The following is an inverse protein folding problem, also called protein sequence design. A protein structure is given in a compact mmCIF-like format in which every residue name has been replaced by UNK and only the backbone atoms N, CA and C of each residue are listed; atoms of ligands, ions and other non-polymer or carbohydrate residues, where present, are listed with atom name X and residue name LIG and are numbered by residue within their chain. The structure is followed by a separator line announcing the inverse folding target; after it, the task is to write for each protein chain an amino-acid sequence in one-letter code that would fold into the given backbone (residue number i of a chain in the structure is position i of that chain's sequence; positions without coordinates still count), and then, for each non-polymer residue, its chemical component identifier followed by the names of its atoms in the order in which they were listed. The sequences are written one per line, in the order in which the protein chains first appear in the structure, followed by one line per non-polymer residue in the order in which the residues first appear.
data_IF_473055869395
#
_entry.id   IF_473055869395
#
_cell.length_a   1.000
_cell.length_b   1.000
_cell.length_c   1.000
_cell.angle_alpha   90.00
_cell.angle_beta   90.00
_cell.angle_gamma   90.00
#
_symmetry.space_group_name_H-M   'P 1'
#
loop_
_entity.id
_entity.type
_entity.pdbx_description
1 polymer ?
#
# COMPACT_ATOMS: atom_id res chain seq x y z
N UNK A 1 -0.20 18.95 22.65
CA UNK A 1 0.79 18.64 22.64
C UNK A 1 1.11 16.95 23.19
N UNK A 2 0.38 15.70 22.99
CA UNK A 2 0.22 14.73 23.62
C UNK A 2 1.74 13.59 22.77
N UNK A 3 1.15 13.08 21.74
CA UNK A 3 1.78 11.99 21.18
C UNK A 3 2.82 12.47 19.62
N UNK A 4 2.52 13.51 18.77
CA UNK A 4 3.69 13.53 18.02
C UNK A 4 5.72 13.33 18.54
N UNK A 5 5.84 13.30 19.71
CA UNK A 5 7.09 13.00 20.06
C UNK A 5 7.37 11.52 20.14
N UNK A 6 5.82 10.63 20.81
CA UNK A 6 5.82 9.21 20.60
C UNK A 6 5.79 8.94 18.91
N UNK A 7 5.17 9.61 18.07
CA UNK A 7 4.90 8.78 16.98
C UNK A 7 6.36 9.81 16.07
N UNK A 8 7.30 10.26 16.28
CA UNK A 8 8.57 10.39 15.74
C UNK A 8 9.61 9.22 16.38
N UNK A 9 9.75 9.16 17.66
CA UNK A 9 10.53 8.14 18.66
C UNK A 9 10.03 6.84 17.38
N UNK A 10 8.85 6.13 17.58
CA UNK A 10 8.99 5.03 16.61
C UNK A 10 9.68 5.16 15.28
N UNK A 11 9.46 6.23 14.39
CA UNK A 11 10.30 6.28 13.19
C UNK A 11 11.68 6.21 13.36
N UNK A 12 11.96 6.49 14.45
CA UNK A 12 13.43 6.78 14.63
C UNK A 12 14.10 5.47 14.83
N UNK A 13 13.25 4.74 15.65
CA UNK A 13 13.26 3.14 16.22
C UNK A 13 12.90 2.63 14.88
N UNK A 14 12.13 2.49 14.22
CA UNK A 14 11.82 1.83 13.17
C UNK A 14 12.77 1.75 12.23
N UNK A 15 13.09 2.24 12.18
CA UNK A 15 14.88 2.81 10.99
C UNK A 15 15.89 2.20 11.79
N UNK A 16 16.22 2.41 12.84
CA UNK A 16 17.14 2.17 13.81
C UNK A 16 17.60 0.49 13.87
N UNK A 17 16.13 0.25 14.98
CA UNK A 17 16.26 -1.33 15.24
C UNK A 17 15.46 -2.57 14.64
N UNK A 18 14.51 -1.96 13.75
CA UNK A 18 13.91 -2.89 12.25
C UNK A 18 14.65 -2.74 11.20
N UNK A 19 15.25 -2.21 11.06
CA UNK A 19 16.24 -1.84 9.88
C UNK A 19 15.63 -1.28 8.72
N UNK A 20 14.02 -0.72 9.10
CA UNK A 20 13.44 -0.15 7.92
C UNK A 20 13.80 1.18 7.23
N UNK A 21 14.67 1.29 6.71
CA UNK A 21 15.27 2.64 6.04
C UNK A 21 14.74 3.14 5.05
N UNK A 22 14.66 4.75 4.83
CA UNK A 22 13.85 5.29 3.77
C UNK A 22 12.67 4.83 3.36
N UNK A 23 12.00 4.70 4.38
CA UNK A 23 10.52 4.17 4.04
C UNK A 23 9.95 4.88 5.19
N UNK A 24 10.00 6.22 5.37
CA UNK A 24 9.07 6.95 6.75
C UNK A 24 7.42 7.08 5.81
N UNK A 25 7.41 7.19 4.50
CA UNK A 25 6.28 6.96 3.82
C UNK A 25 5.15 5.90 4.29
N UNK A 26 5.80 5.08 3.90
CA UNK A 26 5.71 3.76 3.80
C UNK A 26 4.63 3.35 5.24
N UNK A 27 5.58 3.97 6.25
CA UNK A 27 5.19 3.70 7.61
C UNK A 27 4.21 4.65 8.17
N UNK A 28 4.36 5.87 7.54
CA UNK A 28 2.84 6.50 7.70
C UNK A 28 1.46 6.13 6.80
N UNK A 29 1.75 5.48 5.96
CA UNK A 29 0.72 4.34 5.03
C UNK A 29 -0.04 3.84 5.91
N UNK A 30 1.34 2.42 6.69
CA UNK A 30 0.99 1.74 7.61
C UNK A 30 -0.36 2.34 8.78
N UNK A 31 0.48 3.64 9.97
CA UNK A 31 -0.32 4.07 10.70
C UNK A 31 -1.65 4.66 9.99
N UNK A 32 -1.86 5.49 8.73
CA UNK A 32 -3.15 5.53 8.48
C UNK A 32 -3.53 4.57 8.38
N UNK A 33 -2.98 3.28 7.75
CA UNK A 33 -4.39 1.99 7.31
C UNK A 33 -4.63 1.30 9.00
N UNK A 34 -4.14 1.61 10.16
CA UNK A 34 -4.80 1.29 11.09
C UNK A 34 -5.67 2.17 12.03
N UNK A 35 -4.89 3.22 11.80
CA UNK A 35 -6.12 4.80 12.68
C UNK A 35 -7.67 4.33 11.56
N UNK A 36 -6.92 4.00 10.05
CA UNK A 36 -8.58 4.37 9.38
C UNK A 36 -9.44 2.99 9.88
N UNK A 37 -8.74 2.13 10.25
CA UNK A 37 -9.39 0.68 10.80
C UNK A 37 -9.85 0.82 11.80
N UNK A 38 -9.62 1.11 12.75
CA UNK A 38 -10.03 1.03 13.86
C UNK A 38 -10.85 2.18 14.25
N UNK A 39 -10.47 3.43 13.64
CA UNK A 39 -11.98 4.26 13.82
C UNK A 39 -13.34 4.01 12.61
N UNK A 40 -13.05 3.21 11.83
CA UNK A 40 -13.94 2.34 10.99
C UNK A 40 -14.61 1.38 11.74
N UNK A 41 -13.82 0.49 12.60
CA UNK A 41 -14.52 -0.02 13.49
C UNK A 41 -15.28 0.39 14.58
N UNK A 42 -14.79 1.37 15.61
CA UNK A 42 -15.45 2.57 16.35
C UNK A 42 -16.93 3.01 15.82
N UNK A 43 -16.59 3.81 14.49
CA UNK A 43 -18.20 4.17 14.01
C UNK A 43 -19.19 3.48 13.67
N UNK A 44 -18.93 2.07 13.72
CA UNK A 44 -19.68 1.30 13.34
C UNK A 44 -20.44 0.53 14.35
N UNK A 45 -20.11 0.29 15.22
CA UNK A 45 -20.09 -0.62 16.54
C UNK A 45 -20.18 0.51 18.10
N UNK A 46 -20.11 1.86 18.31
CA UNK A 46 -20.10 2.38 19.29
C UNK A 46 -20.88 3.50 19.07
N UNK A 47 -22.20 3.53 19.95
CA UNK A 47 -22.49 4.71 20.09
C UNK A 47 -22.29 5.83 20.89
N UNK A 48 -20.76 5.66 21.56
CA UNK A 48 -20.24 6.69 22.00
C UNK A 48 -19.11 7.90 21.29
N UNK A 49 -19.51 7.75 19.57
CA UNK A 49 -18.69 8.31 18.65
C UNK A 49 -19.27 9.06 17.86
N UNK A 50 -19.30 10.29 17.34
CA UNK A 50 -20.25 11.13 16.36
C UNK A 50 -19.63 10.32 15.05
N UNK A 51 -20.02 10.00 14.31
CA UNK A 51 -19.61 9.11 12.98
C UNK A 51 -19.29 10.42 11.93
N UNK A 52 -18.12 10.00 11.19
CA UNK A 52 -18.07 10.71 9.76
C UNK A 52 -18.85 10.32 8.66
N UNK A 53 -19.56 11.76 8.65
CA UNK A 53 -20.54 11.50 7.34
C UNK A 53 -20.11 12.62 6.30
N UNK A 54 -20.67 11.80 4.98
CA UNK A 54 -20.52 12.67 4.16
C UNK A 54 -22.01 12.20 3.62
N UNK A 55 -22.85 13.25 2.81
CA UNK A 55 -23.85 13.30 2.16
C UNK A 55 -25.44 11.97 2.73
N UNK A 56 -24.98 12.05 4.26
CA UNK A 56 -26.00 11.66 4.90
C UNK A 56 -25.35 10.25 5.62
N UNK A 57 -24.14 9.62 4.65
CA UNK A 57 -23.89 7.94 5.14
C UNK A 57 -22.52 8.27 5.44
N UNK A 58 -22.45 7.39 6.85
CA UNK A 58 -21.34 7.20 7.09
C UNK A 58 -20.37 6.76 6.25
N UNK A 59 -19.43 7.24 6.37
CA UNK A 59 -17.81 7.35 5.80
C UNK A 59 -16.95 6.14 6.35
N UNK A 60 -16.77 5.08 4.79
CA UNK A 60 -15.96 4.21 5.05
C UNK A 60 -14.19 5.11 5.18
N UNK A 61 -14.02 4.57 6.60
CA UNK A 61 -12.61 5.10 6.79
C UNK A 61 -10.99 4.42 6.65
N UNK A 62 -11.24 3.20 6.21
CA UNK A 62 -10.90 2.08 5.97
C UNK A 62 -9.79 2.34 4.83
N UNK A 63 -8.09 2.45 5.35
CA UNK A 63 -7.42 2.88 3.95
C UNK A 63 -6.71 1.21 3.59
N UNK A 64 -6.67 0.61 2.46
CA UNK A 64 -6.23 -1.11 2.01
C UNK A 64 -4.85 0.17 1.85
N UNK A 65 -3.74 -0.70 1.92
CA UNK A 65 -2.45 -0.46 1.48
C UNK A 65 -1.44 -1.10 0.45
N UNK A 66 -1.37 -0.38 -0.55
CA UNK A 66 -0.33 -1.43 -1.92
C UNK A 66 1.33 -0.86 -1.80
N UNK A 67 2.12 -2.00 -1.25
CA UNK A 67 3.35 -1.71 -1.73
C UNK A 67 4.19 -2.12 -3.12
N UNK A 68 4.52 -1.39 -3.65
CA UNK A 68 4.72 -1.57 -5.14
C UNK A 68 6.39 -1.70 -4.85
N UNK A 69 7.15 -2.22 -4.96
CA UNK A 69 8.81 -2.35 -4.17
C UNK A 69 9.51 -3.35 -5.17
N UNK A 70 10.38 -3.35 -6.01
CA UNK A 70 11.33 -4.44 -6.14
C UNK A 70 11.63 -5.53 -5.34
N UNK A 71 11.99 -6.69 -5.44
CA UNK A 71 12.47 -7.75 -4.74
C UNK A 71 13.41 -7.48 -3.90
N UNK A 72 13.57 -7.62 -2.32
CA UNK A 72 14.38 -7.65 -1.73
C UNK A 72 14.47 -5.89 -1.12
N UNK A 73 13.83 -5.21 -1.27
CA UNK A 73 13.54 -3.82 -0.56
C UNK A 73 12.22 -4.12 0.62
N UNK A 74 12.58 -4.64 1.30
CA UNK A 74 11.80 -4.51 2.74
C UNK A 74 10.03 -4.80 2.68
N UNK A 75 9.46 -4.95 1.38
CA UNK A 75 8.25 -5.47 1.46
C UNK A 75 7.50 -6.26 2.51
N UNK A 76 8.00 -7.69 2.72
CA UNK A 76 7.78 -8.25 3.58
C UNK A 76 7.96 -7.99 5.22
N UNK A 77 8.87 -7.01 5.26
CA UNK A 77 9.75 -6.51 6.55
C UNK A 77 8.10 -5.71 6.84
N UNK A 78 8.14 -4.54 5.79
CA UNK A 78 6.63 -3.41 6.24
C UNK A 78 5.72 -4.24 6.59
N UNK A 79 4.79 -4.96 5.37
CA UNK A 79 4.18 -6.10 5.09
C UNK A 79 3.20 -7.23 6.33
N UNK A 80 4.43 -7.64 6.78
CA UNK A 80 4.58 -8.76 7.87
C UNK A 80 5.11 -8.45 9.52
N UNK A 81 6.46 -7.89 8.84
CA UNK A 81 7.01 -7.55 9.76
C UNK A 81 6.86 -6.17 11.29
N UNK A 82 6.27 -4.94 10.27
CA UNK A 82 5.61 -3.35 10.42
C UNK A 82 4.09 -3.64 11.05
N UNK A 83 3.34 -4.28 9.96
CA UNK A 83 1.76 -4.46 10.02
C UNK A 83 1.13 -5.43 10.52
N UNK A 84 1.62 -6.76 10.43
CA UNK A 84 0.67 -7.81 10.74
C UNK A 84 0.95 -8.41 11.77
N UNK A 85 3.13 -8.02 12.42
CA UNK A 85 3.14 -8.76 13.81
C UNK A 85 2.81 -7.35 14.60
N UNK A 86 2.68 -5.91 14.58
CA UNK A 86 2.24 -4.99 15.61
C UNK A 86 0.77 -5.05 15.50
N UNK A 87 -0.09 -5.46 15.29
CA UNK A 87 -1.43 -6.42 15.50
C UNK A 87 -1.67 -6.44 16.85
N UNK A 88 -2.43 -6.23 17.87
CA UNK A 88 -3.01 -6.67 18.88
C UNK A 88 -3.79 -7.75 18.91
N UNK A 89 -3.61 -8.61 19.57
CA UNK A 89 -3.89 -10.29 19.68
C UNK A 89 -5.53 -10.14 19.77
N UNK A 90 -6.34 -9.19 20.00
CA UNK A 90 -7.81 -9.07 19.87
C UNK A 90 -8.06 -8.53 18.47
N UNK A 91 -7.16 -8.12 17.67
CA UNK A 91 -7.01 -8.02 16.51
C UNK A 91 -7.05 -9.36 15.32
N UNK A 92 -6.01 -9.93 15.82
CA UNK A 92 -5.56 -11.36 14.92
C UNK A 92 -6.32 -12.28 15.47
N UNK A 93 -7.36 -12.66 16.56
CA UNK A 93 -8.09 -13.23 17.04
C UNK A 93 -9.12 -13.24 17.81
N UNK A 94 -10.08 -13.79 17.52
CA UNK A 94 -11.52 -13.94 18.29
C UNK A 94 -11.58 -15.10 18.94
N UNK A 95 -13.00 -15.51 19.91
CA UNK A 95 -13.30 -16.74 20.11
C UNK A 95 -14.49 -16.85 19.71
N UNK A 96 -14.68 -17.86 19.29
CA UNK A 96 -16.27 -18.77 18.16
C UNK A 96 -17.20 -18.88 19.58
N UNK A 97 -18.30 -17.55 19.01
CA UNK A 97 -19.57 -17.69 20.31
C UNK A 97 -19.95 -19.12 20.78
N UNK A 98 -19.93 -20.29 20.25
CA UNK A 98 -20.54 -21.41 20.37
C UNK A 98 -19.66 -22.38 20.72
N UNK A 99 -18.21 -22.21 20.22
CA UNK A 99 -17.34 -23.03 20.45
C UNK A 99 -16.23 -22.62 21.84
N UNK A 100 -16.09 -21.84 21.95
CA UNK A 100 -14.63 -20.83 22.78
C UNK A 100 -13.59 -20.88 21.92
N UNK A 101 -13.29 -21.56 20.96
CA UNK A 101 -12.43 -21.74 19.77
C UNK A 101 -11.75 -20.58 19.50
N UNK A 102 -10.55 -20.42 19.10
CA UNK A 102 -9.84 -19.08 18.71
C UNK A 102 -9.74 -18.79 17.31
N UNK A 103 -10.42 -18.33 16.29
CA UNK A 103 -10.87 -17.65 15.61
C UNK A 103 -9.57 -16.94 14.50
N UNK A 104 -9.63 -16.71 13.72
CA UNK A 104 -8.04 -16.14 12.78
C UNK A 104 -9.38 -14.99 12.32
N UNK A 105 -8.73 -13.42 12.88
CA UNK A 105 -9.41 -12.35 12.18
C UNK A 105 -8.74 -11.50 11.50
N UNK A 106 -7.15 -11.73 11.28
CA UNK A 106 -6.32 -11.16 10.67
C UNK A 106 -5.81 -12.44 10.26
N UNK A 107 -4.73 -12.40 9.12
CA UNK A 107 -3.95 -13.52 8.08
C UNK A 107 -3.24 -12.46 7.30
N UNK A 108 -2.37 -13.18 7.16
CA UNK A 108 -1.07 -13.60 5.94
C UNK A 108 -1.30 -14.71 5.09
N UNK A 109 -1.76 -13.90 3.48
CA UNK A 109 -1.89 -14.98 2.96
C UNK A 109 -1.02 -14.88 1.62
N UNK A 110 -0.45 -15.97 1.01
CA UNK A 110 0.19 -15.80 -0.54
C UNK A 110 -0.59 -16.00 -1.76
N UNK A 111 -1.63 -16.90 -1.55
CA UNK A 111 -3.07 -16.94 -2.76
C UNK A 111 -4.15 -16.64 -2.09
N UNK A 112 -4.88 -15.76 -2.66
CA UNK A 112 -6.11 -15.26 -2.68
C UNK A 112 -7.17 -15.76 -3.82
N UNK A 113 -8.13 -16.73 -4.16
CA UNK A 113 -8.67 -17.13 -4.78
C UNK A 113 -10.72 -16.65 -4.80
N UNK A 114 -10.82 -16.02 -5.77
CA UNK A 114 -13.04 -15.90 -5.36
C UNK A 114 -13.26 -16.51 -4.50
N UNK A 115 -13.44 -18.05 -4.20
CA UNK A 115 -14.08 -18.77 -3.61
C UNK A 115 -13.65 -18.25 -2.00
N UNK A 116 -12.15 -18.35 -1.98
CA UNK A 116 -11.22 -18.04 -0.65
C UNK A 116 -11.71 -17.22 -0.36
N UNK A 117 -12.05 -15.90 -0.90
CA UNK A 117 -11.92 -14.46 -0.58
C UNK A 117 -13.86 -14.13 -0.46
N UNK A 118 -14.44 -14.88 -1.17
CA UNK A 118 -15.87 -13.88 -1.00
C UNK A 118 -16.83 -15.57 -0.04
N UNK A 119 -16.25 -16.60 -0.04
CA UNK A 119 -16.98 -17.86 0.29
C UNK A 119 -17.27 -18.39 -0.60
N UNK A 120 -18.11 -19.75 -0.69
CA UNK A 120 -19.28 -20.53 -1.23
C UNK A 120 -20.00 -21.06 -1.01
N UNK A 121 -21.39 -21.57 -2.05
CA UNK A 121 -22.07 -22.46 -1.30
C UNK A 121 -22.10 -23.78 -1.91
N UNK A 122 -22.24 -24.89 -1.02
CA UNK A 122 -22.04 -26.35 -1.57
C UNK A 122 -23.65 -26.99 -1.23
N UNK A 123 -23.54 -27.44 -2.49
CA UNK A 123 -25.00 -28.16 -2.63
C UNK A 123 -24.86 -29.88 -1.98
N UNK A 124 -24.80 -30.24 -1.04
CA UNK A 124 -24.65 -32.18 -0.91
C UNK A 124 -25.95 -32.85 -0.62
N UNK A 125 -26.53 -33.19 -1.63
CA UNK A 125 -28.18 -33.31 -1.76
C UNK A 125 -29.13 -32.36 -1.58
N UNK A 126 -30.07 -32.34 -0.42
CA UNK A 126 -30.89 -31.86 0.02
C UNK A 126 -30.36 -30.17 0.99
N UNK A 127 -29.32 -30.73 1.51
CA UNK A 127 -28.61 -29.53 2.34
C UNK A 127 -27.33 -28.68 1.58
N UNK A 128 -27.68 -27.46 1.58
CA UNK A 128 -26.87 -25.99 1.37
C UNK A 128 -25.86 -25.65 2.23
N UNK A 129 -24.40 -25.65 2.20
CA UNK A 129 -23.77 -24.94 3.00
C UNK A 129 -23.32 -24.20 2.82
N UNK A 130 -23.10 -23.12 3.78
CA UNK A 130 -22.33 -21.75 3.19
C UNK A 130 -21.20 -21.67 3.77
N UNK A 131 -20.29 -21.80 2.82
CA UNK A 131 -18.93 -22.00 3.49
C UNK A 131 -17.96 -20.34 3.66
N UNK A 132 -17.77 -19.89 4.69
CA UNK A 132 -17.53 -18.57 4.74
C UNK A 132 -16.36 -18.08 3.93
N UNK A 133 -15.93 -17.06 3.53
CA UNK A 133 -14.38 -16.47 2.77
C UNK A 133 -13.71 -15.63 4.22
N UNK A 134 -12.56 -15.50 3.25
CA UNK A 134 -11.27 -14.54 4.28
C UNK A 134 -12.30 -13.49 4.63
N UNK A 135 -13.18 -12.80 3.46
CA UNK A 135 -13.73 -11.59 3.53
C UNK A 135 -14.74 -11.56 5.17
N UNK A 136 -15.51 -12.51 5.03
CA UNK A 136 -16.46 -12.53 6.47
C UNK A 136 -15.74 -13.18 7.52
N UNK A 137 -14.57 -13.92 7.53
CA UNK A 137 -13.99 -14.46 8.60
C UNK A 137 -12.97 -13.86 9.52
N UNK A 138 -12.42 -12.53 8.73
CA UNK A 138 -11.75 -11.53 8.57
C UNK A 138 -12.44 -9.84 8.86
N UNK A 139 -13.70 -10.10 9.03
CA UNK A 139 -14.39 -8.32 9.13
C UNK A 139 -14.11 -7.83 9.79
N UNK A 140 -12.88 -7.56 10.64
CA UNK A 140 -12.73 -7.15 12.03
C UNK A 140 -11.12 -7.21 12.37
N UNK A 141 -10.45 -7.30 10.64
CA UNK A 141 -9.08 -7.41 11.17
C UNK A 141 -8.49 -6.99 9.98
N UNK A 142 -7.14 -7.54 9.62
CA UNK A 142 -6.50 -7.46 8.28
C UNK A 142 -5.86 -8.39 7.33
N UNK A 143 -6.15 -8.50 5.89
CA UNK A 143 -6.06 -9.24 5.16
C UNK A 143 -4.50 -8.60 4.94
N UNK A 144 -3.58 -10.10 4.95
CA UNK A 144 -2.00 -9.27 4.42
C UNK A 144 -1.94 -10.45 3.38
N UNK A 145 -1.18 -9.66 2.06
CA UNK A 145 -1.42 -10.56 0.89
C UNK A 145 0.46 -9.50 0.42
N UNK A 146 1.22 -11.03 0.41
CA UNK A 146 2.60 -10.43 0.14
C UNK A 146 2.90 -10.65 -1.29
N UNK A 147 2.39 -11.12 -1.88
CA UNK A 147 2.19 -10.83 -3.62
C UNK A 147 0.84 -11.07 -4.44
N UNK A 148 0.94 -10.01 -4.52
CA UNK A 148 -0.71 -9.59 -5.00
C UNK A 148 -0.69 -9.57 -6.90
N UNK A 149 0.34 -9.75 -7.43
CA UNK A 149 0.07 -10.42 -8.92
C UNK A 149 -0.47 -11.78 -9.00
N UNK A 150 -0.53 -12.54 -8.19
CA UNK A 150 -1.27 -14.01 -8.36
C UNK A 150 -2.60 -13.22 -8.73
N UNK A 151 -3.02 -12.59 -7.92
CA UNK A 151 -4.67 -11.69 -7.64
C UNK A 151 -4.74 -11.16 -9.01
N UNK A 152 -4.20 -10.57 -9.64
CA UNK A 152 -4.13 -9.61 -10.80
C UNK A 152 -3.99 -10.19 -12.25
N UNK A 153 -3.09 -11.33 -12.18
CA UNK A 153 -3.37 -12.78 -12.74
C UNK A 153 -4.41 -13.44 -12.75
N UNK A 154 -4.69 -13.42 -11.90
CA UNK A 154 -6.66 -14.19 -11.96
C UNK A 154 -7.26 -13.32 -12.78
N UNK A 155 -7.31 -11.70 -12.74
CA UNK A 155 -8.52 -11.15 -13.38
C UNK A 155 -8.43 -11.42 -14.95
N UNK A 156 -7.36 -11.26 -15.22
CA UNK A 156 -6.75 -11.44 -16.80
C UNK A 156 -6.97 -12.63 -17.28
N UNK A 157 -7.79 -13.47 -16.15
CA UNK A 157 -8.15 -14.92 -16.89
C UNK A 157 -9.78 -14.75 -17.36
N UNK A 158 -10.62 -14.52 -18.64
CA UNK A 158 -12.04 -14.44 -18.94
C UNK A 158 -12.83 -15.07 -18.30
N UNK A 159 -12.69 -15.62 -17.01
CA UNK A 159 -13.61 -16.41 -15.88
C UNK A 159 -13.81 -15.65 -14.89
N UNK A 160 -12.69 -14.79 -14.44
CA UNK A 160 -12.76 -13.95 -13.15
C UNK A 160 -13.25 -12.48 -12.63
N UNK A 161 -13.68 -12.08 -13.61
CA UNK A 161 -14.26 -10.47 -13.63
C UNK A 161 -15.07 -10.36 -12.67
N UNK A 162 -16.24 -11.57 -11.93
CA UNK A 162 -17.12 -11.58 -10.81
C UNK A 162 -15.65 -11.58 -9.54
N UNK A 163 -14.64 -11.79 -9.53
CA UNK A 163 -13.70 -11.90 -8.37
C UNK A 163 -13.17 -10.42 -8.06
N UNK A 164 -12.96 -9.71 -9.06
CA UNK A 164 -12.19 -8.48 -9.41
C UNK A 164 -13.55 -7.02 -8.86
N UNK A 165 -15.06 -7.68 -9.24
CA UNK A 165 -15.87 -6.46 -8.66
C UNK A 165 -15.91 -7.30 -7.43
N UNK A 166 -16.08 -8.47 -6.58
CA UNK A 166 -16.05 -8.37 -5.51
C UNK A 166 -14.89 -8.12 -4.51
N UNK A 167 -13.88 -7.92 -5.17
CA UNK A 167 -12.55 -7.31 -4.18
C UNK A 167 -13.43 -5.40 -3.89
N UNK A 168 -13.27 -4.97 -5.04
CA UNK A 168 -13.40 -3.61 -5.43
C UNK A 168 -14.59 -3.14 -4.41
N UNK A 169 -16.04 -3.77 -4.69
CA UNK A 169 -17.30 -3.54 -3.41
C UNK A 169 -16.96 -3.90 -2.07
N UNK A 170 -15.65 -5.06 -1.74
CA UNK A 170 -15.64 -5.12 -0.37
C UNK A 170 -14.60 -4.19 0.02
N UNK A 171 -13.31 -3.69 -1.00
CA UNK A 171 -12.59 -2.55 -0.22
C UNK A 171 -13.24 -1.14 -0.52
N UNK A 172 -14.54 -0.98 -0.93
CA UNK A 172 -15.01 0.52 -1.35
C UNK A 172 -16.14 0.33 -0.37
N UNK A 173 -17.26 -0.05 -0.26
CA UNK A 173 -18.55 -0.16 0.57
C UNK A 173 -18.34 -1.12 1.47
N UNK A 174 -17.26 -2.10 1.72
CA UNK A 174 -17.08 -3.14 2.62
C UNK A 174 -18.52 -4.49 2.61
N UNK A 175 -18.83 -3.90 1.06
CA UNK A 175 -19.81 -5.24 1.26
C UNK A 175 -19.55 -6.18 0.31
N UNK A 176 -20.24 -7.60 0.56
CA UNK A 176 -19.77 -8.89 -0.54
C UNK A 176 -21.05 -9.41 -0.81
N UNK A 177 -21.33 -9.40 -1.99
CA UNK A 177 -22.48 -10.10 -2.49
C UNK A 177 -22.67 -10.30 -3.92
N UNK A 178 -22.43 -12.06 -3.43
CA UNK A 178 -22.67 -13.29 -4.80
C UNK A 178 -23.56 -13.91 -5.17
N UNK A 179 -24.34 -14.15 -6.35
CA UNK A 179 -25.30 -15.18 -6.42
C UNK A 179 -24.42 -16.41 -7.10
N UNK A 180 -25.52 -17.42 -6.68
CA UNK A 180 -24.52 -19.11 -6.78
C UNK A 180 -26.10 -19.55 -7.55
N UNK A 181 -25.88 -20.59 -8.11
CA UNK A 181 -27.01 -21.20 -8.04
C UNK A 181 -27.39 -22.36 -7.41
N UNK A 182 -26.74 -22.14 -6.19
CA UNK A 182 -27.48 -22.75 -4.87
C UNK A 182 -28.01 -21.86 -3.84
N UNK A 183 -28.24 -20.44 -4.20
CA UNK A 183 -28.19 -19.47 -3.08
C UNK A 183 -27.26 -17.89 -3.36
N UNK A 184 -27.50 -16.87 -2.96
CA UNK A 184 -27.06 -16.27 -2.36
C UNK A 184 -26.06 -15.65 -1.12
N UNK A 185 -24.67 -15.55 -1.49
CA UNK A 185 -24.07 -15.08 -0.22
C UNK A 185 -23.94 -13.48 -0.36
N UNK A 186 -24.42 -12.92 0.79
CA UNK A 186 -24.51 -11.39 1.19
C UNK A 186 -24.31 -11.07 2.49
N UNK A 187 -23.30 -10.00 2.66
CA UNK A 187 -22.40 -9.58 4.21
C UNK A 187 -22.01 -8.66 4.09
N UNK A 188 -21.69 -7.92 5.01
CA UNK A 188 -20.53 -6.52 5.24
C UNK A 188 -19.52 -7.06 5.91
N UNK A 189 -18.61 -6.32 5.48
CA UNK A 189 -17.28 -6.92 6.23
C UNK A 189 -16.42 -5.34 6.28
N UNK A 190 -15.54 -5.18 7.31
CA UNK A 190 -14.89 -4.04 7.46
C UNK A 190 -13.09 -4.96 7.80
N UNK A 191 -13.13 -5.82 6.63
CA UNK A 191 -11.46 -6.08 6.73
C UNK A 191 -10.60 -5.16 6.30
N UNK A 192 -9.88 -4.81 6.19
CA UNK A 192 -8.37 -3.90 6.00
C UNK A 192 -7.62 -4.81 5.05
N UNK A 193 -7.21 -4.49 3.49
CA UNK A 193 -6.71 -5.24 2.67
C UNK A 193 -5.11 -4.75 2.47
N UNK A 194 -3.83 -5.33 2.83
CA UNK A 194 -2.71 -4.77 2.80
C UNK A 194 -2.01 -5.37 1.67
N UNK A 195 -1.35 -5.21 0.66
CA UNK A 195 -0.54 -6.39 -0.23
C UNK A 195 0.81 -5.42 -0.72
N UNK A 196 1.14 -6.42 -1.34
CA UNK A 196 2.54 -5.99 -2.02
C UNK A 196 2.80 -6.75 -3.22
N UNK A 197 3.80 -5.82 -4.42
CA UNK A 197 3.78 -6.60 -5.37
C UNK A 197 4.92 -5.83 -5.92
N UNK A 198 5.39 -6.79 -7.20
CA UNK A 198 6.64 -6.09 -7.83
C UNK A 198 5.97 -5.40 -8.62
N UNK A 199 6.67 -3.80 -9.17
CA UNK A 199 6.37 -3.18 -10.30
C UNK A 199 6.48 -3.81 -11.99
N UNK A 200 7.57 -4.91 -11.96
CA UNK A 200 7.59 -5.71 -13.26
C UNK A 200 6.58 -6.90 -13.19
N UNK A 201 5.58 -7.48 -12.56
CA UNK A 201 4.44 -7.94 -12.37
C UNK A 201 3.18 -7.60 -12.12
N UNK A 202 3.52 -5.90 -12.38
CA UNK A 202 1.91 -5.31 -12.27
C UNK A 202 1.27 -5.13 -13.33
N UNK A 203 0.24 -6.03 -13.71
CA UNK A 203 -0.31 -5.79 -14.90
C UNK A 203 -1.64 -5.13 -14.95
N UNK A 204 -1.81 -4.34 -15.91
CA UNK A 204 -2.89 -3.37 -16.08
C UNK A 204 -3.86 -3.49 -14.88
N UNK A 205 -3.80 -1.92 -13.87
CA UNK A 205 -4.16 -1.98 -12.62
C UNK A 205 -5.09 -0.66 -13.42
N UNK A 206 -6.10 -0.65 -14.27
CA UNK A 206 -7.07 0.30 -15.08
C UNK A 206 -8.40 0.24 -14.49
N UNK A 207 -8.75 -0.90 -14.00
CA UNK A 207 -10.44 -1.17 -13.16
C UNK A 207 -10.78 -0.08 -11.41
N UNK A 208 -10.06 0.81 -11.57
CA UNK A 208 -9.93 1.45 -10.54
C UNK A 208 -9.67 0.80 -9.00
N UNK A 209 -9.17 -0.19 -9.07
CA UNK A 209 -9.07 -1.09 -7.91
C UNK A 209 -7.77 -0.37 -7.01
N UNK A 210 -6.92 0.26 -7.76
CA UNK A 210 -5.76 0.68 -7.04
C UNK A 210 -6.16 2.41 -6.85
N UNK A 211 -7.54 3.00 -6.81
CA UNK A 211 -7.99 3.76 -5.92
C UNK A 211 -8.64 3.86 -4.40
N UNK A 212 -8.91 2.37 -4.30
CA UNK A 212 -9.67 1.58 -2.82
C UNK A 212 -7.73 2.05 -2.17
N UNK A 213 -6.80 1.32 -2.33
CA UNK A 213 -5.96 1.46 -1.80
C UNK A 213 -4.65 2.70 -1.84
N UNK A 214 -3.94 3.04 -0.60
CA UNK A 214 -3.04 4.16 -0.68
C UNK A 214 -1.62 3.26 -1.35
N UNK A 215 -1.24 3.89 -1.90
CA UNK A 215 -0.25 3.39 -2.85
C UNK A 215 1.66 4.08 -2.55
N UNK A 216 2.40 3.08 -2.79
CA UNK A 216 3.57 3.50 -2.53
C UNK A 216 4.14 2.76 -3.66
N UNK A 217 5.03 3.50 -4.55
CA UNK A 217 5.57 3.38 -5.75
C UNK A 217 7.03 3.10 -5.48
N UNK A 218 8.13 2.40 -5.13
CA UNK A 218 9.51 2.90 -4.39
C UNK A 218 10.21 2.08 -5.72
N UNK A 219 10.76 2.89 -6.31
CA UNK A 219 12.15 2.30 -7.25
C UNK A 219 13.72 2.85 -6.02
N UNK A 220 14.07 1.92 -5.44
CA UNK A 220 15.47 2.36 -4.72
C UNK A 220 16.45 2.98 -5.60
N UNK A 221 16.74 4.56 -4.48
CA UNK A 221 18.38 5.08 -5.40
C UNK A 221 19.37 3.63 -5.67
N UNK A 222 20.53 4.18 -5.97
CA UNK A 222 21.76 3.22 -5.43
C UNK A 222 22.38 3.20 -4.10
N UNK A 223 22.07 4.75 -3.62
CA UNK A 223 22.23 4.89 -2.39
C UNK A 223 21.26 3.93 -1.27
N UNK A 224 20.35 3.95 -1.51
CA UNK A 224 19.10 3.58 -0.47
C UNK A 224 19.05 2.02 -0.92
N UNK A 225 19.28 1.63 -2.03
CA UNK A 225 20.10 0.02 -2.21
C UNK A 225 21.16 -0.43 -1.10
N UNK A 226 22.32 0.34 -0.95
CA UNK A 226 23.49 0.12 -0.48
C UNK A 226 22.86 0.05 0.99
N UNK A 227 21.95 1.11 1.98
CA UNK A 227 21.26 1.31 2.87
C UNK A 227 21.20 0.26 3.25
N UNK A 228 20.21 -0.45 2.54
CA UNK A 228 19.11 -1.43 2.88
C UNK A 228 19.70 -2.79 2.71
N UNK A 229 20.84 -2.98 2.23
CA UNK A 229 21.29 -4.08 2.00
C UNK A 229 22.50 -4.29 3.29
N UNK A 230 23.44 -2.98 3.18
CA UNK A 230 23.80 -2.94 5.07
C UNK A 230 23.03 -3.27 6.28
N UNK A 231 21.91 -2.57 6.26
CA UNK A 231 20.47 -2.56 7.10
C UNK A 231 20.59 -4.18 7.34
N UNK A 232 19.63 -4.59 6.47
CA UNK A 232 20.20 -6.24 6.55
C UNK A 232 20.82 -7.25 7.19
N UNK A 233 22.22 -6.93 6.49
CA UNK A 233 23.14 -7.42 6.72
C UNK A 233 23.66 -6.95 8.74
N UNK A 234 23.59 -6.30 8.86
CA UNK A 234 23.62 -5.55 10.13
C UNK A 234 22.64 -6.45 11.29
N UNK A 235 21.69 -6.43 10.65
CA UNK A 235 20.00 -7.07 11.70
C UNK A 235 20.61 -8.88 12.43
N UNK A 236 21.53 -9.44 11.35
CA UNK A 236 22.26 -10.90 11.05
C UNK A 236 23.53 -11.03 12.58
N UNK A 237 23.61 -9.83 12.47
CA UNK A 237 25.05 -9.93 13.50
C UNK A 237 25.39 -9.25 14.78
N UNK A 238 23.85 -8.13 14.96
CA UNK A 238 23.55 -7.57 16.11
C UNK A 238 22.34 -7.94 17.17
N UNK A 239 22.72 -8.89 17.81
CA UNK A 239 21.68 -9.52 18.82
C UNK A 239 20.51 -8.82 19.57
N UNK A 240 21.28 -7.70 20.03
CA UNK A 240 20.69 -6.21 20.88
C UNK A 240 19.74 -5.62 19.90
N UNK A 241 20.07 -5.76 18.65
CA UNK A 241 18.96 -5.00 17.71
C UNK A 241 17.41 -5.75 17.35
N UNK A 242 18.44 -7.28 17.24
CA UNK A 242 16.84 -7.86 17.23
C UNK A 242 15.48 -8.01 18.41
N UNK A 243 16.61 -7.70 19.66
CA UNK A 243 15.79 -7.67 21.40
C UNK A 243 15.23 -6.06 21.20
N UNK A 244 16.06 -5.30 20.88
CA UNK A 244 15.07 -3.85 20.90
C UNK A 244 13.96 -4.07 19.61
N UNK A 245 14.22 -4.44 18.26
CA UNK A 245 13.12 -5.08 17.76
C UNK A 245 11.70 -5.32 18.00
N UNK A 246 12.22 -6.39 18.93
CA UNK A 246 10.60 -7.02 19.28
C UNK A 246 10.52 -6.36 20.37
N UNK A 247 10.89 -5.45 21.55
CA UNK A 247 10.70 -4.34 22.42
C UNK A 247 9.50 -3.31 21.70
N UNK A 248 10.25 -2.82 20.58
CA UNK A 248 9.20 -1.75 19.76
C UNK A 248 8.04 -2.40 19.25
N UNK A 249 7.92 -3.40 18.93
CA UNK A 249 6.83 -4.00 18.41
C UNK A 249 5.70 -4.17 19.25
N UNK A 250 6.57 -4.63 20.67
CA UNK A 250 5.34 -4.65 21.42
C UNK A 250 5.12 -3.42 21.90
N UNK A 251 5.69 -2.30 21.99
CA UNK A 251 5.76 -0.79 22.35
C UNK A 251 4.05 -0.43 21.58
N UNK A 252 4.73 -0.39 20.16
CA UNK A 252 3.71 -0.08 18.79
C UNK A 252 2.23 -0.94 19.16
N UNK A 253 2.45 -2.08 19.71
CA UNK A 253 0.91 -3.11 19.93
C UNK A 253 0.17 -2.56 20.82
N UNK A 254 1.45 -2.04 22.30
CA UNK A 254 0.36 -1.11 23.64
C UNK A 254 -0.14 0.17 23.12
N UNK A 255 0.91 0.87 22.49
CA UNK A 255 0.41 2.52 21.96
C UNK A 255 -0.93 1.78 20.64
N UNK A 256 -1.10 0.78 19.92
CA UNK A 256 -2.33 0.53 19.43
C UNK A 256 -3.34 0.14 20.09
N UNK A 257 -3.19 -0.19 20.89
CA UNK A 257 -4.57 -0.77 22.02
C UNK A 257 -4.82 0.26 22.61
N UNK A 258 -3.71 0.73 23.71
CA UNK A 258 -4.48 1.77 24.83
C UNK A 258 -4.61 3.41 23.70
N UNK A 259 -3.59 3.95 23.19
CA UNK A 259 -3.99 4.76 22.17
C UNK A 259 -4.94 5.29 21.02
N UNK A 260 -4.84 4.11 20.17
CA UNK A 260 -5.88 3.83 19.06
C UNK A 260 -7.10 3.02 19.19
N UNK A 261 -7.22 1.82 19.79
CA UNK A 261 -8.43 1.07 20.04
C UNK A 261 -9.58 2.02 21.14
N UNK A 262 -9.04 2.28 21.77
CA UNK A 262 -9.62 2.77 23.00
C UNK A 262 -9.70 4.36 22.88
N UNK A 263 -9.38 5.02 21.70
CA UNK A 263 -9.66 6.49 21.66
C UNK A 263 -10.89 6.83 21.41
N UNK A 264 -11.69 8.30 22.10
CA UNK A 264 -12.88 8.24 21.05
C UNK A 264 -13.38 9.64 21.21
N UNK A 265 -14.19 10.71 20.28
CA UNK A 265 -14.58 11.20 19.82
C UNK A 265 -16.15 12.06 19.28
N UNK A 266 -16.56 13.24 19.71
CA UNK A 266 -17.66 13.64 19.38
C UNK A 266 -17.71 14.55 18.03
N UNK A 267 -16.77 14.93 17.59
CA UNK A 267 -16.76 15.78 16.86
C UNK A 267 -15.55 15.82 15.71
N UNK A 268 -15.40 16.45 14.60
CA UNK A 268 -13.78 16.58 13.64
C UNK A 268 -14.12 17.91 13.45
N UNK A 269 -12.83 18.37 13.30
CA UNK A 269 -12.64 19.81 12.82
C UNK A 269 -11.42 19.66 11.54
N UNK A 270 -11.21 20.68 10.92
CA UNK A 270 -9.89 20.44 9.68
C UNK A 270 -9.36 21.60 9.11
N UNK A 271 -8.11 21.70 9.54
CA UNK A 271 -7.03 23.01 8.88
C UNK A 271 -7.65 23.05 7.06
N UNK A 272 -8.95 23.55 6.68
CA UNK A 272 -9.50 23.53 5.14
C UNK A 272 -8.60 24.11 4.18
N UNK A 273 -8.20 24.87 5.04
CA UNK A 273 -7.35 25.84 4.22
C UNK A 273 -5.86 25.56 3.67
N UNK A 274 -4.99 24.55 4.48
CA UNK A 274 -4.43 23.76 3.97
C UNK A 274 -4.77 22.58 2.82
N UNK A 275 -5.18 21.62 3.33
CA UNK A 275 -5.79 20.57 2.98
C UNK A 275 -5.95 20.42 1.95
N UNK A 276 -7.10 21.51 1.54
CA UNK A 276 -7.99 21.69 -0.16
C UNK A 276 -6.52 22.74 -0.54
N UNK A 277 -5.76 23.38 -0.22
CA UNK A 277 -4.63 24.08 -1.33
C UNK A 277 -3.76 23.00 -1.54
N UNK A 278 -3.38 21.71 -0.86
CA UNK A 278 -2.11 20.64 -0.96
C UNK A 278 -3.61 19.55 -2.44
N UNK A 279 -4.82 19.64 -2.24
CA UNK A 279 -5.41 18.89 -2.99
C UNK A 279 -5.28 19.43 -4.48
N UNK A 280 -5.50 20.88 -4.38
CA UNK A 280 -5.17 21.59 -5.73
C UNK A 280 -3.99 21.94 -6.43
N UNK A 281 -2.91 21.36 -5.65
CA UNK A 281 -1.48 21.67 -6.63
C UNK A 281 -1.72 19.72 -7.01
N UNK A 282 -2.40 18.95 -6.66
CA UNK A 282 -2.62 17.93 -7.19
C UNK A 282 -3.06 17.70 -8.61
N UNK A 283 -3.86 19.48 -8.56
CA UNK A 283 -4.69 19.11 -9.80
C UNK A 283 -6.07 17.77 -10.30
N UNK A 284 -6.30 16.98 -8.86
CA UNK A 284 -7.48 16.03 -9.19
C UNK A 284 -8.65 16.44 -10.46
N UNK A 285 -8.62 15.11 -10.83
CA UNK A 285 -9.39 15.68 -12.22
C UNK A 285 -11.13 15.66 -11.26
N UNK A 286 -11.13 14.76 -10.36
CA UNK A 286 -12.62 14.14 -9.84
C UNK A 286 -12.55 14.47 -8.34
N UNK A 287 -13.78 14.78 -7.75
CA UNK A 287 -13.71 14.77 -6.22
C UNK A 287 -13.82 13.49 -5.05
N UNK A 288 -13.80 12.01 -6.23
CA UNK A 288 -13.31 10.45 -5.35
C UNK A 288 -12.16 10.99 -4.97
N UNK A 289 -11.05 11.49 -5.55
CA UNK A 289 -9.63 11.31 -5.28
C UNK A 289 -9.36 12.64 -4.16
N UNK A 290 -10.49 13.62 -3.99
CA UNK A 290 -10.25 14.43 -2.61
C UNK A 290 -11.02 13.54 -1.53
N UNK A 291 -11.63 12.57 -2.04
CA UNK A 291 -12.04 12.00 -0.67
C UNK A 291 -11.91 10.92 -0.14
N UNK A 292 -10.48 10.46 -1.04
CA UNK A 292 -9.61 9.04 -0.65
C UNK A 292 -8.67 9.93 0.80
N UNK A 293 -8.01 11.25 0.12
CA UNK A 293 -7.46 11.97 0.59
C UNK A 293 -7.65 12.49 1.76
N UNK A 294 -8.93 12.97 2.21
CA UNK A 294 -9.56 13.48 3.40
C UNK A 294 -9.52 12.40 4.02
N UNK A 295 -10.26 11.01 4.21
CA UNK A 295 -10.46 10.08 4.72
C UNK A 295 -8.77 9.32 5.29
N UNK A 296 -7.94 9.65 4.42
CA UNK A 296 -6.49 9.05 4.76
C UNK A 296 -6.18 10.39 6.06
N UNK A 297 -6.23 11.60 5.51
CA UNK A 297 -5.99 12.42 6.64
C UNK A 297 -6.42 12.54 7.78
N UNK A 298 -8.10 12.10 8.21
CA UNK A 298 -8.89 11.75 8.80
C UNK A 298 -7.68 10.76 10.03
N UNK A 299 -7.89 9.55 9.14
CA UNK A 299 -7.44 8.32 9.55
C UNK A 299 -5.77 8.27 10.11
N UNK A 300 -4.97 9.03 9.51
CA UNK A 300 -3.75 9.65 10.03
C UNK A 300 -3.95 10.27 11.46
N UNK A 301 -4.75 10.99 11.40
CA UNK A 301 -4.76 11.95 12.60
C UNK A 301 -5.26 11.33 13.56
N UNK A 302 -6.18 10.53 13.26
CA UNK A 302 -6.38 9.96 14.04
C UNK A 302 -5.53 8.62 15.12
N UNK A 303 -4.68 7.97 14.07
CA UNK A 303 -3.68 6.86 14.89
C UNK A 303 -2.85 8.06 15.81
N UNK A 304 -2.69 9.26 15.37
CA UNK A 304 -1.64 9.88 16.17
C UNK A 304 -2.12 10.62 16.86
N UNK A 305 -3.37 10.64 17.08
CA UNK A 305 -4.05 10.76 18.72
C UNK A 305 -4.02 12.46 18.88
N UNK A 306 -4.25 13.21 17.24
CA UNK A 306 -4.41 14.26 17.22
C UNK A 306 -5.77 14.97 17.50
N UNK A 307 -6.17 14.82 19.05
CA UNK A 307 -7.32 15.03 19.55
C UNK A 307 -7.74 16.23 20.44
N UNK A 308 -8.18 16.74 20.47
CA UNK A 308 -8.58 18.10 22.06
C UNK A 308 -10.15 17.90 22.06
N UNK A 309 -10.19 17.99 23.33
CA UNK A 309 -11.97 18.22 23.66
C UNK A 309 -12.46 17.13 22.94
N UNK A 310 -11.96 16.02 22.71
CA UNK A 310 -12.69 15.03 22.14
C UNK A 310 -13.25 15.25 20.74
N UNK A 311 -12.50 16.13 20.39
CA UNK A 311 -12.74 16.23 18.52
C UNK A 311 -11.29 16.21 17.68
N UNK A 312 -11.27 15.18 16.75
CA UNK A 312 -10.23 14.94 16.23
C UNK A 312 -10.07 16.16 15.34
N UNK A 313 -8.80 16.90 15.60
CA UNK A 313 -8.22 18.14 14.82
C UNK A 313 -7.12 17.63 13.34
N UNK A 314 -8.05 17.52 12.52
CA UNK A 314 -7.52 16.82 11.13
C UNK A 314 -6.37 17.86 10.43
N UNK A 315 -4.88 17.93 11.17
CA UNK A 315 -4.01 19.26 10.92
C UNK A 315 -3.04 18.42 9.72
N UNK A 316 -2.38 19.27 8.56
CA UNK A 316 -1.52 18.60 7.65
C UNK A 316 -0.10 19.39 8.38
N UNK A 317 0.46 17.97 8.94
CA UNK A 317 2.20 18.24 8.88
C UNK A 317 3.09 17.59 8.33
N UNK A 318 4.21 18.06 8.09
CA UNK A 318 5.14 17.05 6.96
C UNK A 318 5.04 16.24 6.81
N UNK A 319 4.69 15.16 7.52
CA UNK A 319 4.70 13.58 7.17
C UNK A 319 3.37 12.96 6.43
N UNK A 320 2.19 13.68 7.01
CA UNK A 320 0.85 13.61 6.06
C UNK A 320 1.10 14.29 5.00
N UNK A 321 1.40 15.18 4.59
CA UNK A 321 1.88 16.07 3.01
C UNK A 321 2.75 15.06 2.43
N UNK A 322 4.30 14.69 2.95
CA UNK A 322 4.62 13.70 2.17
C UNK A 322 4.11 12.69 1.89
N UNK A 323 3.51 11.75 2.63
CA UNK A 323 2.60 10.84 2.32
C UNK A 323 1.99 10.83 1.39
N UNK A 324 0.96 11.92 1.28
CA UNK A 324 -0.35 11.88 0.51
C UNK A 324 0.39 12.23 -1.05
N UNK A 325 1.51 12.91 -1.13
CA UNK A 325 2.15 13.32 -1.96
C UNK A 325 2.98 11.72 -2.72
N UNK A 326 3.02 11.30 -1.86
CA UNK A 326 3.72 10.22 -2.48
C UNK A 326 3.29 9.06 -3.81
N UNK A 327 1.66 8.77 -2.64
CA UNK A 327 0.79 8.30 -3.32
C UNK A 327 0.35 9.02 -4.48
N UNK A 328 -0.18 10.65 -4.35
CA UNK A 328 -0.61 10.89 -5.44
C UNK A 328 0.53 10.63 -6.83
N UNK A 329 1.80 11.08 -6.75
CA UNK A 329 2.70 10.61 -7.34
C UNK A 329 3.15 9.13 -7.85
N UNK A 330 2.63 8.32 -6.69
CA UNK A 330 2.73 6.56 -7.06
C UNK A 330 1.87 6.30 -8.01
N UNK A 331 0.47 6.83 -7.77
CA UNK A 331 -1.32 7.12 -8.81
C UNK A 331 -0.75 7.32 -10.15
N UNK A 332 0.01 8.66 -10.36
CA UNK A 332 0.23 8.80 -11.43
C UNK A 332 1.40 8.08 -12.34
N UNK A 333 2.42 7.26 -11.85
CA UNK A 333 3.62 6.90 -12.44
C UNK A 333 2.62 5.17 -12.69
N UNK A 334 1.64 4.87 -11.30
CA UNK A 334 1.26 3.45 -12.22
C UNK A 334 0.23 3.34 -13.47
N UNK A 335 -0.07 5.20 -14.05
CA UNK A 335 -0.68 5.06 -15.53
C UNK A 335 0.52 4.73 -16.15
N UNK A 336 1.48 4.47 -16.21
CA UNK A 336 2.80 4.45 -17.11
C UNK A 336 2.62 2.58 -17.21
N UNK A 337 3.64 2.36 -18.49
CA UNK A 337 4.27 0.88 -18.56
C UNK A 337 5.44 0.90 -17.28
N UNK A 338 5.04 0.06 -16.62
CA UNK A 338 6.08 0.03 -15.16
C UNK A 338 7.42 -0.60 -15.55
N UNK A 339 7.60 -1.18 -16.94
CA UNK A 339 8.71 -1.82 -17.48
C UNK A 339 9.50 -0.72 -18.14
N UNK A 340 8.49 0.15 -18.68
CA UNK A 340 9.42 1.28 -19.19
C UNK A 340 10.03 2.36 -17.53
N UNK A 341 8.95 2.59 -16.93
CA UNK A 341 9.81 3.18 -15.70
C UNK A 341 10.53 3.01 -15.02
N UNK A 342 10.81 1.18 -15.23
CA UNK A 342 12.06 0.72 -14.42
C UNK A 342 13.48 1.41 -15.22
N UNK A 343 13.02 1.40 -16.46
CA UNK A 343 14.36 1.64 -17.52
C UNK A 343 14.68 2.62 -17.72
N UNK A 344 13.94 3.92 -17.59
CA UNK A 344 13.80 5.03 -17.27
C UNK A 344 14.92 5.52 -16.27
N UNK A 345 14.64 4.76 -14.99
CA UNK A 345 15.42 4.69 -13.52
C UNK A 345 17.16 4.89 -13.76
N UNK A 346 17.20 3.03 -14.98
CA UNK A 346 18.44 2.71 -15.18
C UNK A 346 19.37 3.41 -16.19
N UNK A 347 18.65 3.85 -17.22
CA UNK A 347 19.09 5.33 -18.14
C UNK A 347 19.42 6.58 -17.41
N UNK A 348 18.52 7.37 -16.30
CA UNK A 348 18.68 8.02 -15.39
C UNK A 348 20.28 7.84 -15.05
N UNK A 349 20.14 6.72 -14.21
CA UNK A 349 21.93 6.27 -13.55
C UNK A 349 22.96 6.42 -14.21
N UNK A 350 22.79 5.71 -15.71
CA UNK A 350 23.50 5.62 -16.18
C UNK A 350 23.76 7.29 -17.48
N UNK A 351 23.01 7.75 -17.26
CA UNK A 351 22.88 9.73 -17.38
C UNK A 351 23.90 10.11 -16.91
N UNK A 352 23.72 9.81 -15.54
CA UNK A 352 24.21 10.68 -14.41
C UNK A 352 25.92 9.63 -14.03
N UNK A 353 26.15 8.70 -14.15
CA UNK A 353 27.87 8.21 -14.68
C UNK A 353 28.60 8.85 -15.76
N UNK A 354 27.86 9.79 -16.80
CA UNK A 354 28.17 10.25 -17.97
C UNK A 354 28.23 9.69 -19.35
N UNK A 355 27.37 8.30 -19.33
CA UNK A 355 27.40 7.20 -20.14
C UNK A 355 26.35 7.99 -20.84
N UNK A 356 27.21 8.70 -22.27
CA UNK A 356 26.73 9.26 -23.58
C UNK A 356 25.79 8.35 -24.15
N UNK A 357 26.22 7.14 -24.26
CA UNK A 357 26.25 5.83 -25.21
C UNK A 357 25.67 4.92 -24.70
N UNK A 358 24.62 4.40 -24.63
CA UNK A 358 23.83 3.30 -23.41
C UNK A 358 23.73 1.77 -24.46
N UNK A 359 24.78 0.97 -24.33
CA UNK A 359 24.36 -0.05 -24.73
C UNK A 359 23.52 -1.44 -24.24
N UNK A 360 22.71 -2.02 -25.25
CA UNK A 360 21.85 -3.20 -24.87
C UNK A 360 22.64 -4.09 -23.45
N UNK A 361 23.13 -4.17 -23.58
CA UNK A 361 24.45 -4.87 -23.04
C UNK A 361 24.51 -4.73 -21.11
N UNK A 362 24.97 -3.14 -20.92
CA UNK A 362 24.71 -2.34 -19.87
C UNK A 362 23.31 -2.06 -19.10
N UNK A 363 22.49 -2.39 -19.95
CA UNK A 363 21.03 -2.09 -19.98
C UNK A 363 20.53 -3.26 -19.10
N UNK A 364 21.17 -4.50 -20.00
CA UNK A 364 20.34 -6.15 -19.55
C UNK A 364 21.32 -6.18 -17.90
N UNK A 365 22.90 -5.71 -17.96
CA UNK A 365 23.03 -6.18 -16.27
C UNK A 365 22.38 -5.12 -15.91
N UNK A 366 22.31 -4.00 -15.43
CA UNK A 366 21.52 -2.99 -14.57
C UNK A 366 20.41 -3.21 -14.22
N UNK A 367 19.11 -4.30 -15.17
CA UNK A 367 18.00 -4.75 -14.94
C UNK A 367 18.31 -5.49 -14.52
N UNK A 368 18.88 -6.72 -14.33
CA UNK A 368 19.38 -7.51 -13.30
C UNK A 368 18.78 -7.33 -11.71
N UNK A 369 19.19 -6.32 -11.30
CA UNK A 369 19.11 -5.65 -10.06
C UNK A 369 17.51 -5.49 -9.59
N UNK A 370 16.73 -5.55 -11.04
CA UNK A 370 15.36 -5.42 -10.92
C UNK A 370 14.71 -6.52 -10.88
N UNK A 371 14.85 -7.75 -11.66
CA UNK A 371 14.56 -9.37 -12.10
C UNK A 371 14.00 -8.61 -13.15
N UNK A 372 14.33 -7.95 -14.54
CA UNK A 372 13.83 -8.00 -15.34
C UNK A 372 14.22 -9.13 -16.62
N UNK A 373 13.63 -9.69 -17.10
CA UNK A 373 13.81 -10.65 -18.01
C UNK A 373 13.97 -9.82 -19.44
N UNK A 374 14.82 -10.14 -20.40
CA UNK A 374 15.08 -9.91 -21.86
C UNK A 374 13.89 -9.37 -22.79
N UNK A 375 12.51 -10.60 -22.49
CA UNK A 375 11.57 -9.95 -23.12
C UNK A 375 10.86 -8.49 -22.42
N UNK A 376 10.50 -8.52 -21.21
CA UNK A 376 9.97 -7.57 -20.13
C UNK A 376 11.34 -5.97 -20.77
N UNK A 377 12.26 -6.27 -21.01
CA UNK A 377 13.10 -5.29 -21.09
C UNK A 377 13.13 -5.01 -23.02
N UNK A 378 12.89 -5.58 -23.74
CA UNK A 378 12.94 -5.74 -25.10
C UNK A 378 11.65 -4.75 -24.87
N UNK A 379 10.28 -5.21 -24.79
CA UNK A 379 9.25 -4.52 -24.54
C UNK A 379 9.34 -3.33 -24.20
N UNK A 380 9.95 -2.75 -23.10
CA UNK A 380 10.51 -1.74 -22.71
C UNK A 380 10.60 -0.33 -23.51
N UNK A 381 11.85 -1.24 -23.88
CA UNK A 381 12.72 -0.54 -24.64
C UNK A 381 11.65 -0.16 -25.79
N UNK A 382 11.12 -1.15 -26.52
CA UNK A 382 9.90 -0.64 -27.72
C UNK A 382 9.13 0.24 -27.30
N UNK A 383 8.47 0.22 -25.99
CA UNK A 383 7.27 1.28 -25.53
C UNK A 383 7.91 2.45 -25.57
N UNK A 384 9.42 2.67 -24.98
CA UNK A 384 10.09 4.42 -25.13
C UNK A 384 10.39 4.75 -25.78
N UNK A 385 10.80 3.76 -27.10
CA UNK A 385 11.03 4.26 -28.66
C UNK A 385 9.19 5.09 -29.50
N UNK A 386 8.52 3.96 -29.05
CA UNK A 386 7.16 4.32 -29.42
C UNK A 386 6.74 5.73 -28.91
N UNK A 387 7.20 5.81 -27.91
CA UNK A 387 7.11 7.45 -27.36
C UNK A 387 7.95 7.99 -27.60
N UNK A 388 9.06 8.10 -28.51
CA UNK A 388 9.71 8.75 -28.93
C UNK A 388 10.51 9.63 -27.97
N UNK A 389 11.13 8.47 -26.21
CA UNK A 389 11.72 8.99 -25.46
C UNK A 389 13.26 8.54 -25.83
N UNK A 390 13.49 7.63 -26.60
CA UNK A 390 14.55 7.02 -26.28
C UNK A 390 14.68 6.44 -28.13
N UNK A 391 15.62 6.56 -28.53
CA UNK A 391 16.24 5.82 -30.11
C UNK A 391 17.33 5.12 -30.40
N UNK A 392 17.25 3.91 -31.02
CA UNK A 392 18.34 3.11 -30.97
C UNK A 392 18.77 2.94 -32.58
N UNK A 393 20.16 2.86 -32.26
CA UNK A 393 20.97 2.87 -33.36
C UNK A 393 21.48 1.88 -33.20
N UNK A 394 22.16 0.97 -34.62
CA UNK A 394 23.10 -0.17 -34.55
C UNK A 394 24.99 1.15 -34.54
N UNK A 395 25.38 0.24 -33.99
CA UNK A 395 27.13 0.58 -34.21
C UNK A 395 27.89 -0.86 -34.04
N UNK A 396 28.41 -1.01 -35.16
CA UNK A 396 29.48 -2.30 -35.14
C UNK A 396 28.69 -3.20 -34.21
N UNK A 397 27.78 -4.24 -34.80
CA UNK A 397 26.55 -5.22 -34.53
C UNK A 397 25.97 -4.73 -33.06
N UNK A 398 26.22 -3.67 -32.47
CA UNK A 398 25.84 -3.74 -30.98
C UNK A 398 24.19 -2.61 -31.09
N UNK A 399 23.52 -2.91 -30.68
CA UNK A 399 21.94 -1.83 -30.48
C UNK A 399 22.58 -1.06 -29.26
N UNK A 400 22.29 0.13 -29.78
CA UNK A 400 22.90 1.28 -28.53
C UNK A 400 21.34 2.29 -28.67
N UNK A 401 21.57 2.84 -27.53
CA UNK A 401 20.32 3.37 -27.04
C UNK A 401 21.01 4.77 -26.79
N UNK A 402 20.09 6.01 -27.46
CA UNK A 402 20.20 7.70 -26.76
C UNK A 402 18.66 8.16 -26.50
N UNK A 403 18.91 9.07 -25.36
CA UNK A 403 17.34 9.72 -25.05
C UNK A 403 17.17 10.47 -26.06
N UNK A 404 16.07 11.01 -26.65
CA UNK A 404 15.72 11.92 -27.42
C UNK A 404 14.66 12.84 -27.15
N UNK A 405 14.20 12.33 -26.27
CA UNK A 405 13.12 13.67 -25.58
C UNK A 405 13.20 13.93 -23.90
N UNK A 406 14.54 14.94 -23.84
CA UNK A 406 15.40 15.43 -22.69
C UNK A 406 13.83 15.83 -21.78
N UNK A 407 12.89 16.78 -22.15
CA UNK A 407 12.03 17.03 -21.74
C UNK A 407 10.80 16.32 -21.16
N UNK A 408 10.25 15.37 -21.76
CA UNK A 408 9.62 14.21 -20.99
C UNK A 408 10.64 13.24 -20.58
N UNK A 409 11.65 13.12 -20.53
CA UNK A 409 12.79 12.04 -19.54
C UNK A 409 12.45 12.92 -18.33
N UNK A 410 13.07 14.19 -18.20
CA UNK A 410 13.42 14.89 -17.00
C UNK A 410 11.75 15.34 -16.19
N UNK A 411 10.87 15.14 -16.99
CA UNK A 411 9.83 15.29 -16.41
C UNK A 411 9.32 14.02 -14.81
N UNK A 412 9.65 12.74 -16.18
CA UNK A 412 8.94 11.50 -15.04
C UNK A 412 10.07 11.37 -13.89
N UNK A 413 11.20 11.55 -14.28
CA UNK A 413 12.57 11.45 -13.49
C UNK A 413 12.27 12.51 -12.52
N UNK A 414 11.94 13.72 -12.48
CA UNK A 414 11.84 14.70 -11.69
C UNK A 414 10.75 14.51 -10.32
N UNK A 415 9.37 13.68 -11.23
CA UNK A 415 8.82 13.11 -10.36
C UNK A 415 9.11 11.65 -9.85
N UNK A 416 9.84 10.92 -10.19
CA UNK A 416 10.33 9.77 -9.60
C UNK A 416 11.22 10.18 -8.11
N UNK A 417 11.90 11.73 -8.79
CA UNK A 417 13.05 12.05 -7.50
C UNK A 417 12.12 12.84 -6.29
N UNK A 418 10.84 13.51 -6.56
CA UNK A 418 9.81 14.16 -5.97
C UNK A 418 9.60 12.91 -4.53
N UNK A 419 9.55 11.42 -5.20
CA UNK A 419 9.11 10.46 -4.20
C UNK A 419 10.77 10.15 -3.86
N UNK A 420 11.39 10.21 -4.08
CA UNK A 420 12.78 9.54 -3.40
C UNK A 420 13.16 10.79 -2.37
N UNK A 421 12.72 11.98 -2.77
CA UNK A 421 13.45 12.58 -2.02
C UNK A 421 12.19 12.59 -0.76
N UNK A 422 10.95 12.71 -0.74
CA UNK A 422 10.06 11.78 0.25
C UNK A 422 10.09 11.09 1.15
N UNK A 423 10.84 10.06 0.37
CA UNK A 423 11.29 9.10 0.95
C UNK A 423 12.54 9.09 2.23
N UNK A 424 13.51 10.07 2.05
CA UNK A 424 14.16 10.59 3.16
C UNK A 424 13.55 11.76 4.00
#
# INVERSE_FOLDING_TARGET
MGNDKEIALFHDRIAKDMGIVSSRNAVNMIFTSLGGHYMNLLQKTSDAVNPVRKNGSIVDTRKHLMFIRPPGFGKTMMLKGLLYDVLPEETKYTSHPDTGNRIETSTFQNILTEAGFTGTVRGNGNMVENVEGIAARCNRGFVVVEEFSAILESFSQTHSSNFEQALLMALDSGRVTKSLANGTISYDTNLTLAAGIQPTKMVDASSGLMRRFLVEYCIPSAEASKNIVAASRNAWLEQDKNDNAMDLKRDLQAYIKTEVMNQTYNSITYEHDKLFKLFDTFGMPAGIESDIYMQAAIAYNYFVGNIEDNTIVVKLNKDLENMLTVDFVSRYLLSFNMHAIVLLVILKNMRNEGIASIKLVDILEASNAYQMNSQQITYALKSLEDMSIITKMKIKQSDVYSITNDVFFDKIVNRLDAIQKAMV
#
